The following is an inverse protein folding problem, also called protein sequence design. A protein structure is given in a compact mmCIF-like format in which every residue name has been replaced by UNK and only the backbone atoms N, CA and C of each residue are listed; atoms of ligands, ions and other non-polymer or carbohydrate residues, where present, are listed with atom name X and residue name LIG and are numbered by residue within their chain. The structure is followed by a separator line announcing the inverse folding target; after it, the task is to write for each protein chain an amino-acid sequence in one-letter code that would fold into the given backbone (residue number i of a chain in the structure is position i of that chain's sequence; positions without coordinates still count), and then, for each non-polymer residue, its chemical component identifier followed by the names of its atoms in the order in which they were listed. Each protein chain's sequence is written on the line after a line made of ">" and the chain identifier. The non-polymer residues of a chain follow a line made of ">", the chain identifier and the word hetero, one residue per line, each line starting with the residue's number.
data_IF_840160463868
#
_entry.id   IF_840160463868
#
_cell.length_a   1.000
_cell.length_b   1.000
_cell.length_c   1.000
_cell.angle_alpha   90.00
_cell.angle_beta   90.00
_cell.angle_gamma   90.00
#
_symmetry.space_group_name_H-M   'P 1'
#
loop_
_entity.id
_entity.type
_entity.pdbx_description
1 polymer ?
#
# COMPACT_ATOMS: atom_id res chain seq x y z
N UNK A 1 7.42 1.51 -20.30
CA UNK A 1 7.51 2.71 -19.53
C UNK A 1 8.75 2.94 -19.03
N UNK A 2 9.01 4.69 -18.57
CA UNK A 2 10.36 4.70 -18.07
C UNK A 2 9.76 4.48 -16.22
N UNK A 3 10.29 4.03 -15.79
CA UNK A 3 10.77 3.59 -14.46
C UNK A 3 10.36 4.57 -13.34
N UNK A 4 10.63 6.23 -13.74
CA UNK A 4 10.79 7.26 -13.37
C UNK A 4 9.63 8.02 -13.16
N UNK A 5 8.97 7.57 -14.49
CA UNK A 5 7.58 8.09 -15.04
C UNK A 5 6.24 7.44 -14.51
N UNK A 6 6.60 6.24 -14.40
CA UNK A 6 5.22 5.48 -13.75
C UNK A 6 5.56 5.41 -12.59
N UNK A 7 6.46 5.32 -11.83
CA UNK A 7 6.59 5.82 -10.08
C UNK A 7 6.24 7.40 -10.17
N UNK A 8 6.12 8.39 -10.27
CA UNK A 8 6.04 10.10 -10.40
C UNK A 8 4.49 10.07 -10.69
N UNK A 9 4.06 9.09 -11.99
CA UNK A 9 2.44 8.77 -12.13
C UNK A 9 1.39 8.62 -10.69
N UNK A 10 2.20 7.48 -10.29
CA UNK A 10 1.43 6.54 -9.52
C UNK A 10 1.80 7.52 -7.61
N UNK A 11 2.34 7.71 -7.70
CA UNK A 11 2.48 8.80 -6.54
C UNK A 11 2.30 9.88 -6.55
N UNK A 12 1.72 10.60 -7.26
CA UNK A 12 0.84 12.01 -7.65
C UNK A 12 -0.63 11.19 -7.46
N UNK A 13 -0.97 9.92 -7.93
CA UNK A 13 -2.24 9.08 -7.65
C UNK A 13 -2.86 9.33 -6.33
N UNK A 14 -1.56 8.37 -5.69
CA UNK A 14 -1.87 8.20 -4.18
C UNK A 14 -1.77 9.22 -3.50
N UNK A 15 -1.19 10.78 -3.45
CA UNK A 15 -0.76 11.82 -3.17
C UNK A 15 -2.15 12.33 -3.16
N UNK A 16 -2.49 12.38 -4.32
CA UNK A 16 -3.76 13.01 -4.24
C UNK A 16 -5.25 12.27 -3.48
N UNK A 17 -4.87 10.73 -3.70
CA UNK A 17 -6.43 10.30 -2.61
C UNK A 17 -5.72 10.73 -1.69
N UNK A 18 -4.35 11.16 -0.56
CA UNK A 18 -4.07 11.27 0.66
C UNK A 18 -4.91 12.73 1.01
N UNK A 19 -4.52 13.75 0.18
CA UNK A 19 -5.40 14.83 0.11
C UNK A 19 -6.80 14.99 -0.07
N UNK A 20 -7.27 13.95 -0.74
CA UNK A 20 -9.21 13.57 -0.75
C UNK A 20 -9.44 12.94 0.40
N UNK A 21 -8.62 12.14 1.25
CA UNK A 21 -9.12 11.78 2.42
C UNK A 21 -8.60 12.36 3.75
N UNK A 22 -8.03 12.87 3.29
CA UNK A 22 -7.89 14.55 4.38
C UNK A 22 -8.96 15.53 4.44
N UNK A 23 -8.93 15.84 3.34
CA UNK A 23 -10.89 16.75 2.92
C UNK A 23 -11.84 16.24 3.40
N UNK A 24 -12.02 14.97 2.75
CA UNK A 24 -13.42 14.04 3.70
C UNK A 24 -13.04 14.31 4.69
N UNK A 25 -12.15 13.60 5.77
CA UNK A 25 -12.01 13.32 7.27
C UNK A 25 -12.35 14.76 7.90
N UNK A 26 -12.01 15.78 7.62
CA UNK A 26 -12.49 16.96 8.12
C UNK A 26 -13.90 17.67 7.87
N UNK A 27 -14.68 17.24 6.91
CA UNK A 27 -16.28 16.78 7.06
C UNK A 27 -16.80 16.34 8.26
N UNK A 28 -15.90 15.22 8.65
CA UNK A 28 -16.55 14.49 10.11
C UNK A 28 -17.31 15.56 11.25
N UNK A 29 -17.99 15.44 11.97
CA UNK A 29 -18.16 16.44 13.20
C UNK A 29 -17.18 16.39 14.27
N UNK A 30 -16.46 17.72 14.98
CA UNK A 30 -15.56 17.41 15.75
C UNK A 30 -16.16 16.78 17.30
N UNK A 31 -16.36 16.23 17.42
CA UNK A 31 -16.19 15.93 19.27
C UNK A 31 -14.77 15.69 20.30
N UNK A 32 -15.16 15.99 21.45
CA UNK A 32 -14.33 16.49 22.74
C UNK A 32 -13.14 15.07 22.60
N UNK A 33 -13.45 14.42 22.22
CA UNK A 33 -12.62 12.82 22.37
C UNK A 33 -11.96 12.69 21.05
N UNK A 34 -11.09 12.07 20.04
CA UNK A 34 -10.15 11.25 18.91
C UNK A 34 -11.45 11.23 18.45
N UNK A 35 -12.05 11.92 17.68
CA UNK A 35 -13.50 11.66 16.70
C UNK A 35 -13.01 11.23 15.39
N UNK A 36 -14.10 10.63 14.66
CA UNK A 36 -13.91 9.77 13.51
C UNK A 36 -13.03 9.86 12.24
N UNK A 37 -12.50 11.50 12.60
CA UNK A 37 -11.77 12.23 11.40
C UNK A 37 -10.64 11.74 11.53
N UNK A 38 -9.98 11.49 13.07
CA UNK A 38 -8.37 11.15 13.51
C UNK A 38 -7.51 10.09 12.47
N UNK A 39 -8.57 9.10 12.58
CA UNK A 39 -7.95 7.84 11.73
C UNK A 39 -7.68 8.05 10.44
N UNK A 40 -8.68 8.61 9.00
CA UNK A 40 -8.01 8.94 8.00
C UNK A 40 -7.14 10.00 7.79
N UNK A 41 -7.50 10.89 8.93
CA UNK A 41 -6.23 11.97 8.72
C UNK A 41 -5.08 10.96 8.94
N UNK A 42 -5.07 10.03 10.16
CA UNK A 42 -3.64 9.79 10.18
C UNK A 42 -3.23 8.90 9.15
N UNK A 43 -3.96 8.13 8.43
CA UNK A 43 -3.46 6.88 7.22
C UNK A 43 -3.41 8.65 6.28
N UNK A 44 -3.71 9.37 6.01
CA UNK A 44 -3.15 10.14 4.84
C UNK A 44 -2.17 10.75 5.09
N UNK A 45 -2.10 11.25 6.23
CA UNK A 45 -1.08 11.86 6.81
C UNK A 45 0.65 11.30 6.55
N UNK A 46 0.88 9.84 6.92
CA UNK A 46 1.35 8.72 6.52
C UNK A 46 1.09 8.14 5.12
N UNK A 47 0.82 8.16 4.66
CA UNK A 47 0.66 7.88 2.65
C UNK A 47 1.49 8.70 1.88
N UNK A 48 0.89 10.15 2.46
CA UNK A 48 1.50 11.25 2.05
C UNK A 48 3.40 11.48 2.12
N UNK A 49 3.27 11.03 3.10
CA UNK A 49 5.35 10.71 3.73
C UNK A 49 5.53 9.88 2.91
N UNK A 50 5.39 8.40 2.92
CA UNK A 50 5.58 7.88 2.29
C UNK A 50 5.81 7.99 0.35
N UNK A 51 4.64 8.92 0.21
CA UNK A 51 4.74 9.01 -0.93
C UNK A 51 5.83 10.20 -1.63
N UNK A 52 5.67 10.90 -0.55
CA UNK A 52 6.85 11.75 -0.46
C UNK A 52 8.49 11.37 -0.27
N UNK A 53 8.72 10.16 0.21
CA UNK A 53 9.81 9.25 0.16
C UNK A 53 10.07 8.25 -1.03
N UNK A 54 9.02 8.15 -1.42
CA UNK A 54 8.79 7.26 -3.06
C UNK A 54 9.22 8.55 -4.46
N UNK A 55 8.74 10.09 -4.50
CA UNK A 55 9.12 10.63 -4.89
C UNK A 55 10.53 11.36 -5.04
N UNK A 56 11.38 11.29 -3.78
CA UNK A 56 12.69 11.86 -3.52
C UNK A 56 13.52 10.31 -4.09
N UNK A 57 13.12 9.79 -3.81
CA UNK A 57 13.87 7.68 -4.08
C UNK A 57 13.92 8.08 -5.96
N UNK A 58 12.47 8.34 -6.54
CA UNK A 58 12.69 8.05 -7.89
C UNK A 58 13.21 9.71 -8.49
N UNK A 59 13.33 10.69 -7.97
CA UNK A 59 14.10 11.67 -8.81
C UNK A 59 15.60 11.41 -8.77
N UNK A 60 15.93 10.46 -7.51
CA UNK A 60 17.85 10.16 -7.78
C UNK A 60 17.88 8.82 -8.63
N UNK A 61 16.52 8.38 -9.09
CA UNK A 61 17.11 6.99 -9.69
C UNK A 61 17.00 7.13 -11.12
N UNK A 62 18.27 6.73 -12.05
CA UNK A 62 18.16 6.79 -13.04
C UNK A 62 17.01 6.37 -13.92
N UNK A 63 17.12 7.31 -14.84
CA UNK A 63 15.91 6.64 -16.28
C UNK A 63 15.55 5.67 -16.76
N UNK A 64 15.85 4.70 -16.34
CA UNK A 64 15.65 3.46 -16.66
C UNK A 64 14.46 3.02 -17.57
N UNK A 65 14.43 2.37 -18.77
CA UNK A 65 13.09 1.51 -19.54
C UNK A 65 13.25 0.25 -19.15
N UNK A 66 12.08 0.52 -18.01
CA UNK A 66 11.37 -1.06 -18.21
C UNK A 66 11.14 -1.34 -18.63
N UNK A 67 11.92 -2.34 -20.03
CA UNK A 67 11.37 -3.41 -20.65
C UNK A 67 10.71 -4.71 -20.39
N UNK A 68 9.29 -4.83 -20.35
CA UNK A 68 8.68 -6.28 -20.19
C UNK A 68 9.06 -6.35 -21.11
N UNK A 69 10.22 -7.91 -21.26
CA UNK A 69 10.29 -8.52 -22.12
C UNK A 69 9.39 -9.45 -22.91
N UNK A 70 8.55 -9.79 -21.68
CA UNK A 70 7.51 -10.58 -21.98
C UNK A 70 6.00 -10.10 -21.20
N UNK A 71 4.83 -9.65 -22.20
CA UNK A 71 3.63 -9.36 -22.10
C UNK A 71 2.43 -10.40 -21.65
N UNK A 72 3.29 -11.79 -21.58
CA UNK A 72 2.45 -13.01 -20.48
C UNK A 72 2.69 -12.61 -19.27
N UNK A 73 3.83 -12.12 -19.09
CA UNK A 73 4.25 -11.49 -17.59
C UNK A 73 3.53 -10.68 -16.61
N UNK A 74 3.41 -9.32 -17.50
CA UNK A 74 2.01 -8.20 -17.84
C UNK A 74 0.50 -8.78 -17.38
N UNK A 75 0.40 -9.55 -18.14
CA UNK A 75 -1.30 -9.98 -18.11
C UNK A 75 -0.85 -10.86 -16.77
N UNK A 76 -0.31 -11.71 -16.34
CA UNK A 76 -0.75 -12.84 -15.30
C UNK A 76 -0.38 -11.49 -14.13
N UNK A 77 0.44 -10.81 -14.08
CA UNK A 77 0.41 -9.59 -12.64
C UNK A 77 -1.43 -8.36 -12.82
N UNK A 78 -2.05 -8.68 -14.04
CA UNK A 78 -3.04 -7.46 -14.08
C UNK A 78 -3.99 -9.01 -13.48
N UNK A 79 -3.90 -10.38 -13.64
CA UNK A 79 -5.00 -10.92 -13.59
C UNK A 79 -4.90 -11.42 -12.04
N UNK A 80 -3.69 -11.51 -11.48
CA UNK A 80 -3.33 -11.53 -9.73
C UNK A 80 -3.70 -10.41 -9.35
N UNK A 81 -3.83 -9.24 -9.62
CA UNK A 81 -3.81 -8.22 -9.35
C UNK A 81 -5.79 -7.76 -8.63
N UNK A 82 -6.44 -8.03 -9.99
CA UNK A 82 -7.64 -8.18 -10.10
C UNK A 82 -7.99 -9.52 -9.08
N UNK A 83 -7.60 -10.51 -8.80
CA UNK A 83 -8.16 -11.73 -8.20
C UNK A 83 -8.06 -11.40 -7.03
N UNK A 84 -6.73 -10.61 -6.41
CA UNK A 84 -6.76 -10.08 -5.22
C UNK A 84 -7.98 -8.75 -4.42
N UNK A 85 -8.35 -8.24 -5.71
CA UNK A 85 -8.92 -7.19 -5.73
C UNK A 85 -10.43 -7.57 -5.04
N UNK A 86 -10.79 -8.91 -5.89
CA UNK A 86 -12.10 -9.73 -5.62
C UNK A 86 -12.00 -10.31 -4.33
N UNK A 87 -11.04 -11.13 -3.67
CA UNK A 87 -10.99 -11.70 -2.84
C UNK A 87 -11.01 -11.34 -1.69
N UNK A 88 -10.11 -9.83 -1.49
CA UNK A 88 -10.24 -8.79 -0.60
C UNK A 88 -11.45 -8.27 -0.22
N UNK A 89 -12.00 -8.10 -1.17
CA UNK A 89 -13.46 -7.37 -1.18
C UNK A 89 -14.66 -8.31 -0.74
N UNK A 90 -14.07 -9.85 -1.11
CA UNK A 90 -15.02 -10.92 -0.48
C UNK A 90 -15.08 -10.94 1.44
N UNK A 91 -13.64 -11.13 1.26
CA UNK A 91 -12.89 -12.15 2.63
C UNK A 91 -11.64 -10.84 3.42
N UNK A 92 -12.17 -9.51 3.78
CA UNK A 92 -12.18 -8.46 4.10
C UNK A 92 -10.91 -8.71 5.46
N UNK A 93 -11.34 -9.38 6.24
CA UNK A 93 -10.55 -10.34 7.54
C UNK A 93 -9.13 -11.07 7.68
N UNK A 94 -9.19 -11.43 6.28
CA UNK A 94 -8.02 -12.17 5.62
C UNK A 94 -6.83 -11.41 4.85
N UNK A 95 -6.89 -9.72 5.31
CA UNK A 95 -6.26 -9.16 4.70
C UNK A 95 -5.22 -9.00 4.31
N UNK A 96 -3.46 -9.82 5.77
CA UNK A 96 -2.35 -9.46 5.74
C UNK A 96 -2.09 -11.36 5.24
N UNK A 97 -3.24 -12.34 5.27
CA UNK A 97 -3.14 -13.50 4.16
C UNK A 97 -2.93 -13.03 2.31
N UNK A 98 -4.21 -12.35 2.55
CA UNK A 98 -4.30 -11.73 0.89
C UNK A 98 -2.98 -10.92 0.31
N UNK A 99 -2.44 -9.90 1.12
CA UNK A 99 -1.42 -9.04 0.75
C UNK A 99 -0.29 -10.54 0.86
N UNK A 100 -0.02 -11.07 1.49
CA UNK A 100 1.12 -12.17 1.67
C UNK A 100 1.26 -12.90 -0.01
N UNK A 101 0.13 -13.51 -0.15
CA UNK A 101 -0.58 -14.08 -1.50
C UNK A 101 -0.39 -13.00 -2.73
N UNK A 102 -0.59 -11.56 -2.62
CA UNK A 102 -0.25 -11.07 -3.52
C UNK A 102 1.13 -10.36 -4.08
N UNK A 103 1.75 -10.19 -2.86
CA UNK A 103 3.47 -9.88 -2.98
C UNK A 103 3.92 -11.28 -3.17
N UNK A 104 3.69 -12.34 -3.24
CA UNK A 104 4.47 -13.32 -2.92
C UNK A 104 4.60 -14.17 -4.58
N UNK A 105 2.93 -14.29 -4.99
CA UNK A 105 2.67 -14.41 -6.43
C UNK A 105 2.86 -13.48 -7.47
N UNK A 106 3.17 -11.98 -7.06
CA UNK A 106 3.74 -10.82 -8.14
C UNK A 106 5.56 -11.27 -8.21
N UNK A 107 5.75 -11.41 -7.16
CA UNK A 107 7.26 -11.58 -6.92
C UNK A 107 8.10 -12.95 -7.65
N UNK A 108 7.21 -14.05 -7.43
CA UNK A 108 7.75 -15.42 -8.13
C UNK A 108 7.62 -15.35 -9.52
N UNK A 109 6.20 -14.51 -10.41
CA UNK A 109 6.04 -13.68 -11.83
C UNK A 109 7.39 -13.19 -12.24
N UNK A 110 7.76 -12.68 -11.07
CA UNK A 110 8.73 -11.31 -11.94
C UNK A 110 10.16 -11.93 -11.92
N UNK A 111 10.06 -12.37 -10.54
CA UNK A 111 12.11 -12.45 -10.30
C UNK A 111 12.46 -14.28 -10.64
N UNK A 112 11.39 -15.15 -9.88
CA UNK A 112 11.92 -16.61 -9.11
C UNK A 112 12.30 -16.59 -7.96
N UNK A 113 12.18 -17.45 -7.50
CA UNK A 113 12.47 -18.21 -6.14
C UNK A 113 14.27 -17.97 -5.86
N UNK A 114 14.66 -16.36 -5.18
CA UNK A 114 15.81 -15.69 -4.90
C UNK A 114 16.18 -16.05 -3.63
N UNK A 115 16.43 -16.65 -2.72
CA UNK A 115 16.98 -16.89 -1.25
C UNK A 115 17.15 -15.32 -0.50
N UNK A 116 17.72 -14.22 -1.41
CA UNK A 116 18.59 -13.36 -1.08
C UNK A 116 16.91 -12.56 -1.07
N UNK A 117 16.54 -12.55 -1.75
CA UNK A 117 15.27 -11.74 -2.21
C UNK A 117 14.11 -11.86 -1.44
N UNK A 118 13.53 -13.28 -1.10
CA UNK A 118 12.84 -13.88 -0.35
C UNK A 118 12.78 -13.40 1.57
N UNK A 119 14.07 -13.03 1.95
CA UNK A 119 13.89 -11.92 2.61
C UNK A 119 13.86 -10.73 2.79
N UNK A 120 13.88 -9.89 1.79
CA UNK A 120 13.61 -8.75 1.46
C UNK A 120 11.84 -8.64 1.31
N UNK A 121 11.21 -9.68 0.53
CA UNK A 121 9.74 -9.88 0.72
C UNK A 121 9.38 -10.04 1.83
N UNK A 122 9.92 -10.73 2.53
CA UNK A 122 9.33 -11.61 4.12
C UNK A 122 9.44 -10.36 5.33
N UNK A 123 10.87 -9.20 4.95
CA UNK A 123 11.13 -8.21 5.82
C UNK A 123 10.10 -7.15 5.76
N UNK A 124 9.50 -6.87 4.49
CA UNK A 124 8.51 -6.14 3.83
C UNK A 124 7.13 -6.11 4.59
N UNK A 125 7.10 -7.42 4.17
CA UNK A 125 5.63 -8.11 4.42
C UNK A 125 5.34 -7.75 6.08
N UNK A 126 6.50 -8.48 7.04
CA UNK A 126 7.01 -8.60 8.50
C UNK A 126 6.70 -6.75 8.89
N UNK A 127 7.38 -5.76 7.98
CA UNK A 127 6.54 -4.48 8.16
C UNK A 127 5.45 -4.23 8.16
N UNK A 128 4.92 -3.87 6.86
CA UNK A 128 3.23 -3.79 6.66
C UNK A 128 2.21 -4.66 7.70
N UNK A 129 3.11 -5.73 8.42
CA UNK A 129 1.94 -6.82 9.04
C UNK A 129 2.16 -5.87 10.46
N UNK A 130 3.21 -5.15 11.35
CA UNK A 130 3.73 -4.44 12.30
C UNK A 130 2.82 -3.37 12.56
N UNK A 131 3.10 -2.45 10.75
CA UNK A 131 1.97 -1.20 11.10
C UNK A 131 0.87 -1.49 11.18
N UNK A 132 0.03 -2.47 10.28
CA UNK A 132 -0.98 -2.73 10.10
C UNK A 132 -2.09 -3.21 11.61
N UNK A 133 -0.72 -4.00 12.06
CA UNK A 133 -0.89 -4.91 13.57
C UNK A 133 -1.66 -3.53 14.81
N UNK A 134 0.12 -2.71 14.40
CA UNK A 134 -0.13 -1.67 15.34
C UNK A 134 -1.56 -0.42 14.98
N UNK A 135 -1.74 -0.25 14.27
CA UNK A 135 -3.04 0.51 13.58
C UNK A 135 -4.01 0.00 14.26
N UNK A 136 -4.34 -1.87 13.58
CA UNK A 136 -5.38 -2.04 14.35
C UNK A 136 -5.70 -2.25 16.14
N UNK A 137 -4.50 -2.34 16.53
CA UNK A 137 -4.48 -2.77 18.04
C UNK A 137 -4.68 -1.21 18.85
N UNK A 138 -4.16 0.01 18.44
CA UNK A 138 -4.14 1.22 18.64
C UNK A 138 -5.68 1.85 18.59
N UNK A 139 -6.05 1.88 17.08
CA UNK A 139 -7.41 2.17 16.80
C UNK A 139 -8.72 1.05 17.31
N UNK A 140 -8.18 0.17 17.32
CA UNK A 140 -9.29 -1.29 18.27
C UNK A 140 -9.21 -0.91 19.94
N UNK A 141 -8.03 -0.30 20.60
CA UNK A 141 -7.86 0.10 21.96
C UNK A 141 -9.06 1.64 22.35
N UNK A 142 -8.66 2.61 20.88
CA UNK A 142 -9.17 3.63 20.75
C UNK A 142 -10.76 3.83 20.72
N UNK A 143 -11.42 3.17 19.86
CA UNK A 143 -12.69 2.65 19.61
C UNK A 143 -13.25 1.73 21.32
N UNK A 144 -12.65 1.39 21.56
CA UNK A 144 -13.19 0.41 22.84
C UNK A 144 -12.95 1.03 24.06
N UNK A 145 -12.18 2.27 24.26
CA UNK A 145 -11.85 3.30 24.80
C UNK A 145 -13.18 4.43 24.59
N UNK A 146 -14.41 4.55 23.89
CA UNK A 146 -15.22 5.40 23.54
C UNK A 146 -16.89 4.88 23.39
N UNK A 147 -16.55 3.31 23.65
CA UNK A 147 -17.94 3.29 24.15
C UNK A 147 -18.19 2.86 25.45
#
# INVERSE_FOLDING_TARGET
>A
MNYKVGSIVLTSVFSLTGVMLIYLALQFPSGENLGPAFFPIVISVLMLAFCGIVLLRSFRAKSEKVEFNNKLIEARSLIITVLFLILWGTFHDLFLLWVFLLASGLFWGFQGWKVRDIKVLSTGLGIASGITLFVYIVFGVLINLNF
#
